data_IF_369337058111
#
_entry.id   IF_369337058111
#
_cell.length_a   1.000
_cell.length_b   1.000
_cell.length_c   1.000
_cell.angle_alpha   90.00
_cell.angle_beta   90.00
_cell.angle_gamma   90.00
#
_symmetry.space_group_name_H-M   'P 1'
#
loop_
_entity.id
_entity.type
_entity.pdbx_description
1 polymer ?
#
# COMPACT_ATOMS: atom_id res chain seq x y z
N UNK A 1 -1.04 -11.30 -28.40
CA UNK A 1 -2.11 -12.00 -27.79
C UNK A 1 -3.01 -11.20 -27.50
N UNK A 2 -4.55 -11.19 -27.48
CA UNK A 2 -5.70 -10.39 -27.39
C UNK A 2 -6.06 -10.69 -25.95
N UNK A 3 -5.57 -10.09 -24.90
CA UNK A 3 -6.39 -9.91 -23.39
C UNK A 3 -8.25 -9.52 -23.56
N UNK A 4 -8.47 -10.61 -23.56
CA UNK A 4 -10.22 -10.89 -23.70
C UNK A 4 -10.41 -10.08 -22.01
N UNK A 5 -11.14 -8.62 -22.84
CA UNK A 5 -11.64 -7.96 -21.60
C UNK A 5 -13.01 -8.49 -20.98
N UNK A 6 -12.93 -9.29 -19.96
CA UNK A 6 -13.84 -9.85 -19.73
C UNK A 6 -15.29 -9.24 -19.12
N UNK A 7 -16.25 -9.85 -19.48
CA UNK A 7 -17.59 -8.83 -18.89
C UNK A 7 -17.40 -9.30 -17.62
N UNK A 8 -17.71 -8.60 -16.69
CA UNK A 8 -18.30 -8.76 -15.11
C UNK A 8 -19.32 -7.64 -14.92
N UNK A 9 -19.76 -7.97 -14.28
CA UNK A 9 -20.84 -6.78 -13.39
C UNK A 9 -20.31 -6.10 -12.57
N UNK A 10 -20.07 -4.62 -12.50
CA UNK A 10 -19.74 -3.78 -11.73
C UNK A 10 -20.41 -3.69 -10.31
N UNK A 11 -19.58 -3.84 -9.50
CA UNK A 11 -19.63 -4.25 -7.44
C UNK A 11 -20.45 -5.90 -7.37
N UNK A 12 -20.36 -6.93 -8.61
CA UNK A 12 -20.21 -7.87 -8.25
C UNK A 12 -19.36 -8.95 -7.62
N UNK A 13 -18.67 -10.04 -7.36
CA UNK A 13 -17.70 -10.70 -7.25
C UNK A 13 -16.92 -11.31 -8.00
N UNK A 14 -17.77 -10.74 -9.38
CA UNK A 14 -16.97 -10.87 -10.69
C UNK A 14 -16.03 -9.36 -11.06
N UNK A 15 -16.22 -8.40 -10.46
CA UNK A 15 -15.86 -7.27 -10.35
C UNK A 15 -14.70 -7.58 -9.86
N UNK A 16 -13.62 -7.14 -10.97
CA UNK A 16 -11.80 -7.02 -10.46
C UNK A 16 -11.93 -6.12 -9.23
N UNK A 17 -12.20 -5.20 -9.46
CA UNK A 17 -12.24 -4.46 -8.15
C UNK A 17 -12.39 -5.25 -6.82
N UNK A 18 -13.79 -5.36 -6.89
CA UNK A 18 -13.93 -6.00 -6.00
C UNK A 18 -13.37 -7.45 -4.81
N UNK A 19 -13.05 -8.37 -6.38
CA UNK A 19 -11.85 -9.59 -6.30
C UNK A 19 -10.86 -8.66 -5.53
N UNK A 20 -9.85 -7.45 -5.79
CA UNK A 20 -9.09 -7.67 -5.48
C UNK A 20 -9.14 -6.43 -3.91
N UNK A 21 -10.44 -6.24 -3.84
CA UNK A 21 -10.55 -5.61 -2.14
C UNK A 21 -10.13 -6.71 -1.98
N UNK A 22 -11.22 -8.16 -2.25
CA UNK A 22 -11.64 -8.82 -1.00
C UNK A 22 -10.35 -9.90 -0.88
N UNK A 23 -9.12 -9.76 -2.12
CA UNK A 23 -7.85 -10.48 -1.65
C UNK A 23 -7.27 -9.52 -0.30
N UNK A 24 -6.76 -8.52 -0.52
CA UNK A 24 -5.83 -7.88 0.05
C UNK A 24 -6.60 -7.93 1.81
N UNK A 25 -8.45 -7.70 2.15
CA UNK A 25 -8.96 -8.12 3.46
C UNK A 25 -8.45 -9.55 3.28
N UNK A 26 -8.64 -10.63 2.85
CA UNK A 26 -8.14 -12.15 3.07
C UNK A 26 -6.51 -12.01 3.73
N UNK A 27 -5.87 -11.32 3.02
CA UNK A 27 -4.34 -11.33 3.52
C UNK A 27 -4.06 -10.74 4.62
N UNK A 28 -5.06 -9.76 5.05
CA UNK A 28 -5.13 -9.05 6.42
C UNK A 28 -5.61 -9.59 7.25
N UNK A 29 -6.40 -10.63 7.09
CA UNK A 29 -6.86 -11.20 7.92
C UNK A 29 -6.41 -12.83 8.57
N UNK A 30 -5.81 -13.24 7.35
CA UNK A 30 -4.61 -14.19 8.10
C UNK A 30 -3.65 -14.10 8.50
N UNK A 31 -3.07 -12.77 8.41
CA UNK A 31 -1.81 -12.06 9.11
C UNK A 31 -2.61 -11.80 10.50
N UNK A 32 -3.02 -10.55 10.99
CA UNK A 32 -4.49 -10.70 11.95
C UNK A 32 -4.32 -11.99 13.04
N UNK A 33 -5.24 -12.97 12.45
CA UNK A 33 -5.67 -14.37 13.38
C UNK A 33 -4.43 -15.20 13.05
N UNK A 34 -3.14 -15.19 12.64
CA UNK A 34 -2.00 -15.93 12.95
C UNK A 34 -1.13 -14.96 13.89
N UNK A 35 -1.32 -13.92 13.87
CA UNK A 35 -0.56 -13.34 15.12
C UNK A 35 -0.88 -13.17 16.27
N UNK A 36 -2.48 -13.27 16.36
CA UNK A 36 -3.05 -13.16 17.99
C UNK A 36 -3.36 -14.64 17.72
N UNK A 37 -2.91 -15.89 17.82
CA UNK A 37 -2.81 -17.39 17.62
C UNK A 37 -1.83 -17.52 18.72
N UNK A 38 -0.71 -16.75 17.86
CA UNK A 38 0.65 -16.75 18.02
C UNK A 38 0.72 -16.26 19.91
N UNK A 39 0.23 -14.93 19.75
CA UNK A 39 0.21 -13.50 21.12
C UNK A 39 -0.26 -14.14 22.05
N UNK A 40 -1.56 -14.90 21.67
CA UNK A 40 -2.57 -16.01 22.79
C UNK A 40 -1.56 -16.93 23.66
N UNK A 41 -0.35 -17.95 22.71
CA UNK A 41 0.08 -18.64 23.93
C UNK A 41 1.38 -17.89 24.54
N UNK A 42 1.52 -16.84 24.21
CA UNK A 42 2.49 -15.80 24.99
C UNK A 42 1.94 -14.83 26.36
N UNK A 43 0.25 -15.19 26.04
CA UNK A 43 0.38 -13.82 27.29
C UNK A 43 -0.88 -14.74 28.02
N UNK A 44 -1.86 -15.44 27.28
CA UNK A 44 -2.76 -16.19 27.81
C UNK A 44 -1.99 -17.41 28.83
N UNK A 45 -1.26 -18.19 28.22
CA UNK A 45 -0.46 -19.26 28.33
C UNK A 45 0.30 -19.39 29.39
N UNK A 46 0.43 -19.60 31.07
CA UNK A 46 1.32 -20.24 31.88
C UNK A 46 2.18 -21.14 31.32
N UNK A 47 3.30 -20.86 30.35
CA UNK A 47 4.10 -21.98 29.65
C UNK A 47 5.40 -21.76 30.42
N UNK A 48 5.70 -23.44 30.79
CA UNK A 48 7.05 -23.17 31.12
C UNK A 48 8.39 -23.63 30.21
N UNK A 49 9.40 -22.87 30.82
CA UNK A 49 10.75 -23.22 30.51
C UNK A 49 11.23 -23.36 29.18
N UNK A 50 11.93 -23.96 28.24
CA UNK A 50 11.97 -24.24 26.70
C UNK A 50 10.60 -24.16 25.54
N UNK A 51 9.67 -24.60 26.41
CA UNK A 51 8.46 -24.20 25.42
C UNK A 51 7.69 -22.65 25.16
N UNK A 52 8.06 -21.91 26.42
CA UNK A 52 7.53 -20.61 26.29
C UNK A 52 8.84 -19.58 25.62
N UNK A 53 10.01 -20.35 25.35
CA UNK A 53 11.14 -19.79 24.64
C UNK A 53 10.93 -19.98 23.36
N UNK A 54 10.59 -21.11 22.78
CA UNK A 54 10.03 -21.29 21.92
C UNK A 54 8.72 -20.44 21.36
N UNK A 55 7.78 -20.48 22.16
CA UNK A 55 6.87 -20.01 21.56
C UNK A 55 7.22 -18.13 21.42
N UNK A 56 7.56 -17.52 22.66
CA UNK A 56 8.05 -16.16 22.63
C UNK A 56 9.01 -16.15 20.90
N UNK A 57 9.88 -16.78 20.53
CA UNK A 57 10.83 -16.77 19.41
C UNK A 57 9.95 -16.71 18.48
N UNK A 58 8.96 -17.82 18.31
CA UNK A 58 8.17 -17.80 17.37
C UNK A 58 7.19 -16.84 16.89
N UNK A 59 6.81 -16.40 18.09
CA UNK A 59 5.82 -14.76 17.79
C UNK A 59 7.01 -13.56 17.16
N UNK A 60 7.91 -13.58 18.01
CA UNK A 60 8.64 -12.81 17.63
C UNK A 60 9.30 -12.69 16.10
N UNK A 61 9.59 -13.75 15.41
CA UNK A 61 9.71 -14.51 14.40
C UNK A 61 8.80 -13.80 12.76
N UNK A 62 7.53 -14.37 13.83
CA UNK A 62 6.04 -13.73 12.96
C UNK A 62 6.33 -12.33 12.77
N UNK A 63 6.63 -11.86 13.82
CA UNK A 63 6.14 -10.54 14.31
C UNK A 63 7.07 -9.26 13.14
N UNK A 64 8.39 -9.69 13.27
CA UNK A 64 8.96 -9.23 12.22
C UNK A 64 9.18 -9.63 11.16
N UNK A 65 8.90 -11.07 10.67
CA UNK A 65 9.02 -11.72 9.16
C UNK A 65 7.80 -11.49 8.57
N UNK A 66 6.80 -10.99 9.16
CA UNK A 66 5.44 -11.08 8.17
C UNK A 66 4.80 -9.94 8.58
N UNK A 67 4.51 -9.45 9.91
CA UNK A 67 3.52 -7.75 10.51
C UNK A 67 4.66 -6.99 9.46
N UNK A 68 5.56 -6.64 10.28
CA UNK A 68 6.35 -5.83 9.78
C UNK A 68 6.48 -5.28 7.94
N UNK A 69 7.06 -6.59 7.38
CA UNK A 69 6.97 -6.39 5.94
C UNK A 69 5.96 -6.28 4.95
N UNK A 70 4.55 -6.79 6.02
CA UNK A 70 3.13 -6.19 5.86
C UNK A 70 3.17 -4.72 5.79
N UNK A 71 3.05 -4.29 6.67
CA UNK A 71 3.35 -3.11 6.92
C UNK A 71 3.69 -2.19 6.24
N UNK A 72 5.24 -2.57 5.76
CA UNK A 72 5.84 -1.56 4.94
C UNK A 72 5.32 -2.14 3.63
N UNK A 73 4.68 -2.89 2.77
CA UNK A 73 4.34 -2.80 1.31
C UNK A 73 3.01 -2.24 1.31
N UNK A 74 2.19 -2.15 2.81
CA UNK A 74 0.52 -2.08 2.68
C UNK A 74 1.12 0.18 2.33
N UNK A 75 1.55 0.47 3.17
CA UNK A 75 2.54 1.90 3.31
C UNK A 75 3.11 2.24 1.86
N UNK A 76 4.03 1.34 1.08
CA UNK A 76 4.14 1.54 -0.22
C UNK A 76 3.66 1.43 -1.09
N UNK A 77 2.36 1.20 -1.15
CA UNK A 77 1.21 0.50 -2.17
C UNK A 77 0.28 1.15 -1.87
N UNK A 78 -1.10 1.03 -1.47
CA UNK A 78 -1.93 0.82 -0.70
C UNK A 78 -2.05 2.92 -0.17
N UNK A 79 -1.28 2.88 0.95
CA UNK A 79 -1.30 4.30 1.82
C UNK A 79 -0.42 5.80 0.57
N UNK A 80 0.61 4.88 -0.09
CA UNK A 80 1.01 6.00 -1.15
C UNK A 80 0.08 6.74 -2.26
N UNK A 81 -0.64 5.41 -2.59
CA UNK A 81 -1.63 5.38 -3.85
C UNK A 81 -3.01 6.60 -2.87
N UNK A 82 -3.39 6.01 -1.97
CA UNK A 82 -4.44 7.39 -1.22
C UNK A 82 -4.11 8.79 -0.91
N UNK A 83 -2.47 8.47 0.01
CA UNK A 83 -2.39 9.96 0.09
C UNK A 83 -1.95 11.04 -0.72
N UNK A 84 -2.06 11.11 -1.89
CA UNK A 84 -2.28 11.81 -2.44
C UNK A 84 -3.58 12.79 -3.26
N UNK A 85 -4.69 11.94 -3.10
CA UNK A 85 -6.21 12.12 -2.86
C UNK A 85 -6.71 13.23 -2.06
N UNK A 86 -7.69 14.26 -1.46
CA UNK A 86 -8.14 14.67 -0.92
C UNK A 86 -8.86 14.16 -0.02
N UNK A 87 -9.84 13.44 -0.70
CA UNK A 87 -11.01 12.19 0.25
C UNK A 87 -10.37 11.96 1.30
N UNK A 88 -9.06 11.13 0.89
CA UNK A 88 -8.10 9.83 1.87
C UNK A 88 -6.75 10.79 2.53
N UNK A 89 -6.43 11.62 2.09
CA UNK A 89 -5.18 11.55 2.42
C UNK A 89 -4.92 12.33 3.92
N UNK A 90 -6.53 12.78 4.52
CA UNK A 90 -6.20 12.95 6.38
C UNK A 90 -6.71 11.72 7.27
N UNK A 91 -7.16 10.61 6.37
CA UNK A 91 -7.12 9.20 7.04
C UNK A 91 -5.76 8.56 7.21
N UNK A 92 -5.12 8.50 5.80
CA UNK A 92 -3.42 8.28 5.53
C UNK A 92 -2.76 8.35 6.55
N UNK A 93 -2.54 10.08 6.52
CA UNK A 93 -1.91 10.59 7.59
C UNK A 93 -2.18 9.86 8.76
N UNK A 94 -3.49 9.83 9.53
CA UNK A 94 -3.87 9.09 10.77
C UNK A 94 -3.56 7.39 10.95
N UNK A 95 -3.46 7.22 9.83
CA UNK A 95 -2.97 5.40 9.24
C UNK A 95 -1.66 5.61 9.87
N UNK A 96 -0.91 6.49 9.06
CA UNK A 96 0.59 6.59 9.49
C UNK A 96 1.27 6.56 10.61
N UNK A 97 0.51 7.82 11.47
CA UNK A 97 0.61 7.59 12.62
C UNK A 97 0.20 6.45 14.03
N UNK A 98 -0.73 5.92 13.49
CA UNK A 98 -0.88 4.50 14.17
C UNK A 98 0.20 3.79 13.83
N UNK A 99 0.40 3.52 12.87
CA UNK A 99 1.49 2.38 12.49
C UNK A 99 3.10 2.55 12.60
N UNK A 100 3.20 4.39 13.28
CA UNK A 100 4.42 4.21 13.99
C UNK A 100 4.61 3.70 14.99
N UNK A 101 3.48 4.01 16.32
CA UNK A 101 3.06 3.10 17.13
C UNK A 101 3.53 1.67 17.20
N UNK A 102 2.63 1.17 16.34
CA UNK A 102 3.02 -0.61 15.44
C UNK A 102 4.30 -0.61 15.64
N UNK A 103 5.08 0.43 14.92
CA UNK A 103 6.38 0.18 14.59
C UNK A 103 7.41 0.24 16.27
N UNK A 104 6.69 0.77 17.01
CA UNK A 104 7.52 0.88 18.65
C UNK A 104 6.86 -0.57 19.48
N UNK A 105 6.31 -0.91 19.47
CA UNK A 105 5.73 -2.27 19.65
C UNK A 105 6.16 -3.20 19.86
N UNK A 106 6.32 -3.63 17.68
CA UNK A 106 7.32 -4.63 17.83
C UNK A 106 8.93 -4.78 17.76
N UNK A 107 9.54 -3.06 18.29
CA UNK A 107 10.37 -3.11 19.02
C UNK A 107 10.62 -3.48 20.10
N UNK A 108 9.61 -3.27 20.94
CA UNK A 108 9.54 -3.42 22.21
C UNK A 108 9.22 -4.96 22.29
N UNK A 109 8.85 -5.43 21.70
CA UNK A 109 8.20 -7.00 21.54
C UNK A 109 9.49 -7.67 21.69
N UNK A 110 10.71 -7.21 20.13
CA UNK A 110 11.57 -7.81 20.09
C UNK A 110 12.83 -7.54 21.26
N UNK A 111 12.92 -6.83 21.56
CA UNK A 111 13.87 -5.95 23.16
C UNK A 111 13.32 -6.73 24.60
N UNK A 112 12.11 -7.12 24.10
CA UNK A 112 11.61 -8.05 25.69
C UNK A 112 12.54 -9.13 26.31
N UNK A 113 12.96 -8.80 28.00
CA UNK A 113 13.98 -9.20 28.35
C UNK A 113 13.18 -10.05 29.29
N UNK A 114 11.98 -9.71 29.86
CA UNK A 114 10.81 -10.74 30.44
C UNK A 114 9.92 -11.10 30.30
N UNK A 115 9.00 -11.87 30.34
CA UNK A 115 7.66 -12.22 30.53
C UNK A 115 6.20 -11.64 30.40
N UNK A 116 6.59 -10.72 31.40
CA UNK A 116 5.57 -9.64 31.71
C UNK A 116 5.92 -8.35 30.25
N UNK A 117 7.29 -8.09 30.10
CA UNK A 117 7.32 -7.02 28.78
C UNK A 117 6.79 -7.73 28.16
N UNK A 118 7.42 -8.75 27.48
CA UNK A 118 7.07 -9.66 26.24
C UNK A 118 5.30 -9.72 26.25
N UNK A 119 4.52 -9.89 27.10
CA UNK A 119 3.08 -9.94 26.97
C UNK A 119 2.54 -9.06 26.41
N UNK A 120 3.09 -7.64 27.59
CA UNK A 120 2.29 -6.46 27.80
C UNK A 120 2.59 -6.02 25.71
N UNK A 121 3.97 -5.87 25.25
CA UNK A 121 4.15 -5.49 24.20
C UNK A 121 3.54 -6.63 22.78
N UNK A 122 3.09 -7.64 23.19
CA UNK A 122 2.53 -8.79 22.26
C UNK A 122 0.74 -8.48 22.45
N UNK A 123 0.18 -8.05 23.40
CA UNK A 123 -0.90 -7.36 23.58
C UNK A 123 -0.98 -6.30 23.25
N UNK A 124 -0.62 -5.16 23.43
CA UNK A 124 -0.37 -3.87 23.02
C UNK A 124 -0.18 -3.67 20.93
N UNK A 125 0.49 -4.63 20.71
CA UNK A 125 0.64 -4.53 19.19
C UNK A 125 -0.42 -4.95 18.77
N UNK A 126 -1.27 -6.09 19.19
CA UNK A 126 -2.30 -6.69 19.05
C UNK A 126 -3.28 -6.15 18.58
N UNK A 127 -3.66 -5.10 20.07
CA UNK A 127 -4.97 -4.54 19.71
C UNK A 127 -4.68 -3.15 18.77
N UNK A 128 -3.51 -2.63 18.57
CA UNK A 128 -3.28 -1.69 17.82
C UNK A 128 -3.08 -2.05 16.16
N UNK A 129 -2.72 -3.34 16.10
CA UNK A 129 -2.81 -3.82 14.74
C UNK A 129 -4.17 -4.53 14.23
N UNK A 130 -4.94 -4.97 14.94
CA UNK A 130 -6.66 -5.07 14.50
C UNK A 130 -7.53 -3.58 14.42
N UNK A 131 -6.89 -3.03 15.21
CA UNK A 131 -7.71 -1.80 14.81
C UNK A 131 -6.72 -0.94 13.66
N UNK A 132 -5.63 -0.92 13.23
CA UNK A 132 -5.22 -0.22 11.80
C UNK A 132 -6.28 -1.17 11.05
N UNK A 133 -5.62 -2.81 11.08
CA UNK A 133 -6.31 -3.80 10.16
C UNK A 133 -7.74 -3.22 10.10
N UNK A 134 -8.65 -2.96 10.58
CA UNK A 134 -10.09 -2.65 10.22
C UNK A 134 -10.17 -1.27 9.72
N UNK A 135 -9.37 -0.27 10.05
CA UNK A 135 -9.52 1.14 9.12
C UNK A 135 -9.02 0.55 7.86
N UNK A 136 -8.16 0.22 7.41
CA UNK A 136 -8.09 -0.21 6.51
C UNK A 136 -8.91 -1.12 5.25
N UNK A 137 -9.59 -2.12 5.84
CA UNK A 137 -10.37 -2.64 5.51
C UNK A 137 -12.02 -1.96 5.12
N UNK A 138 -12.40 -1.23 5.97
CA UNK A 138 -13.73 -0.66 6.28
C UNK A 138 -14.01 1.00 5.76
N UNK A 139 -12.42 1.25 6.00
CA UNK A 139 -12.40 3.09 5.82
C UNK A 139 -11.53 3.07 4.28
N UNK A 140 -10.33 2.40 4.07
CA UNK A 140 -9.32 2.88 3.33
C UNK A 140 -9.62 2.02 2.22
N UNK A 141 -9.58 0.96 2.03
CA UNK A 141 -10.56 -0.15 0.79
C UNK A 141 -11.49 0.35 -0.08
N UNK A 142 -12.74 0.69 0.55
CA UNK A 142 -13.76 1.51 0.07
C UNK A 142 -13.23 2.83 -0.92
N UNK A 143 -12.63 3.53 -0.32
CA UNK A 143 -12.42 4.99 -0.59
C UNK A 143 -11.52 4.72 -1.78
N UNK A 144 -10.45 3.89 -1.66
CA UNK A 144 -9.56 3.57 -2.78
C UNK A 144 -10.43 3.48 -4.23
N UNK A 145 -10.95 2.27 -3.92
CA UNK A 145 -11.89 2.11 -4.76
C UNK A 145 -12.97 2.80 -5.92
N UNK A 146 -13.50 4.28 -5.15
CA UNK A 146 -14.30 4.92 -5.28
C UNK A 146 -13.25 6.51 -6.00
N UNK A 147 -11.65 6.13 -6.17
CA UNK A 147 -10.88 7.03 -6.54
C UNK A 147 -10.79 7.15 -7.88
N UNK A 148 -11.11 8.06 -8.43
CA UNK A 148 -11.06 8.62 -10.02
C UNK A 148 -9.42 8.11 -10.74
N UNK A 149 -9.46 7.08 -11.55
CA UNK A 149 -8.13 6.31 -12.00
C UNK A 149 -7.74 5.46 -11.35
N UNK A 150 -7.90 5.41 -10.16
CA UNK A 150 -7.26 3.90 -8.93
C UNK A 150 -7.59 2.81 -9.87
N UNK A 151 -6.17 2.18 -9.73
CA UNK A 151 -6.16 0.61 -10.25
C UNK A 151 -5.92 -0.23 -9.31
N UNK A 152 -7.03 -0.68 -8.64
CA UNK A 152 -7.26 -1.37 -7.60
C UNK A 152 -6.33 -2.64 -7.32
N UNK A 153 -7.08 -3.26 -8.56
CA UNK A 153 -6.57 -4.58 -9.09
C UNK A 153 -5.04 -4.43 -8.99
N UNK A 154 -4.39 -3.80 -9.72
CA UNK A 154 -3.13 -3.44 -9.91
C UNK A 154 -2.46 -3.58 -8.69
N UNK A 155 -2.78 -2.18 -7.87
CA UNK A 155 -2.12 -2.05 -6.22
C UNK A 155 -2.20 -3.92 -5.77
N UNK A 156 -3.28 -4.48 -5.49
CA UNK A 156 -3.24 -5.67 -5.17
C UNK A 156 -2.41 -6.91 -5.75
N UNK A 157 -1.82 -6.46 -7.09
CA UNK A 157 -0.78 -7.25 -7.48
C UNK A 157 0.55 -6.65 -7.20
N UNK A 158 0.91 -5.65 -6.70
CA UNK A 158 1.94 -5.30 -6.58
C UNK A 158 1.99 -5.22 -5.02
N UNK A 159 1.21 -5.12 -4.10
CA UNK A 159 1.07 -6.18 -2.14
C UNK A 159 1.88 -7.27 -2.70
N UNK A 160 0.82 -7.98 -3.32
CA UNK A 160 1.40 -9.30 -3.30
C UNK A 160 3.15 -9.61 -3.75
N UNK A 161 3.80 -8.49 -4.92
CA UNK A 161 4.50 -9.06 -5.35
C UNK A 161 5.86 -8.48 -3.97
N UNK A 162 5.46 -7.49 -3.32
CA UNK A 162 6.52 -7.01 -2.41
C UNK A 162 6.62 -8.25 -1.03
N UNK A 163 4.85 -8.85 -0.99
CA UNK A 163 4.76 -9.82 0.22
C UNK A 163 5.50 -10.67 -0.07
N UNK A 164 5.82 -11.67 -1.21
CA UNK A 164 6.16 -12.47 -1.97
C UNK A 164 7.98 -12.70 -2.22
N UNK A 165 8.37 -11.14 -1.65
CA UNK A 165 9.73 -10.70 -1.48
C UNK A 165 10.39 -10.45 -2.89
N UNK A 166 9.34 -10.05 -3.89
CA UNK A 166 9.66 -9.32 -4.82
C UNK A 166 10.00 -7.55 -4.60
N UNK A 167 10.32 -7.18 -5.85
CA UNK A 167 10.50 -6.02 -6.26
C UNK A 167 9.54 -5.15 -7.50
N UNK A 168 9.06 -3.92 -7.08
CA UNK A 168 8.10 -2.92 -7.95
C UNK A 168 9.14 -3.00 -8.77
N UNK A 169 8.54 -3.03 -10.16
CA UNK A 169 9.37 -2.09 -11.34
C UNK A 169 8.42 -1.03 -11.34
N UNK A 170 9.84 -0.21 -11.71
CA UNK A 170 9.75 1.52 -10.99
C UNK A 170 10.44 2.26 -12.32
N UNK A 171 9.54 2.25 -13.55
CA UNK A 171 10.70 2.58 -14.39
C UNK A 171 11.04 4.02 -14.28
N UNK A 172 11.74 4.26 -14.97
CA UNK A 172 12.18 5.96 -14.88
C UNK A 172 11.77 6.79 -16.53
N UNK A 173 10.87 6.24 -17.16
CA UNK A 173 10.53 6.63 -18.41
C UNK A 173 9.13 5.54 -18.54
N UNK A 174 7.87 6.43 -19.08
CA UNK A 174 6.60 5.35 -19.24
C UNK A 174 6.77 5.91 -20.45
N UNK A 175 6.76 5.50 -21.15
CA UNK A 175 6.03 5.25 -22.89
C UNK A 175 4.74 4.80 -22.83
N UNK A 176 3.61 5.61 -22.96
CA UNK A 176 2.36 5.57 -22.84
C UNK A 176 1.85 5.06 -24.36
N UNK A 177 2.16 5.20 -25.72
CA UNK A 177 2.22 5.40 -26.99
C UNK A 177 1.98 3.83 -27.39
N UNK A 178 2.79 2.64 -27.22
CA UNK A 178 2.36 1.66 -26.74
C UNK A 178 1.10 1.11 -26.29
N UNK A 179 0.48 1.70 -25.33
CA UNK A 179 -0.58 0.95 -24.53
C UNK A 179 -2.27 2.17 -24.66
N UNK A 180 -2.98 0.69 -24.76
CA UNK A 180 -3.99 1.38 -25.09
C UNK A 180 -4.46 2.14 -23.89
N UNK A 181 -5.32 3.21 -24.74
CA UNK A 181 -5.80 4.38 -24.18
C UNK A 181 -6.52 4.54 -22.62
N UNK A 182 -7.65 3.52 -22.62
CA UNK A 182 -8.07 3.19 -21.34
C UNK A 182 -6.94 2.50 -20.16
N UNK A 183 -6.19 2.29 -20.53
CA UNK A 183 -5.24 2.04 -19.42
C UNK A 183 -4.28 2.97 -19.40
N UNK A 184 -4.09 3.88 -19.83
CA UNK A 184 -2.52 4.80 -20.00
C UNK A 184 -2.91 5.69 -18.89
N UNK A 185 -3.59 6.05 -18.32
CA UNK A 185 -4.02 6.96 -17.15
C UNK A 185 -3.60 6.08 -15.98
N UNK A 186 -4.24 4.88 -15.86
CA UNK A 186 -4.66 4.16 -14.58
C UNK A 186 -2.45 3.35 -14.57
N UNK A 187 -2.19 3.64 -15.10
CA UNK A 187 -0.61 3.25 -15.44
C UNK A 187 0.28 4.11 -15.03
N UNK A 188 -0.03 5.38 -15.70
CA UNK A 188 0.94 7.31 -14.52
C UNK A 188 0.30 7.33 -13.39
N UNK A 189 -1.19 7.10 -13.36
CA UNK A 189 -1.29 7.39 -11.50
C UNK A 189 -0.79 6.25 -10.32
N UNK A 190 -0.63 5.15 -11.23
CA UNK A 190 0.00 3.99 -10.46
C UNK A 190 1.38 4.38 -9.91
N UNK A 191 1.71 4.54 -11.43
CA UNK A 191 3.85 4.46 -10.48
C UNK A 191 3.49 6.24 -9.74
N UNK A 192 3.11 7.22 -9.96
CA UNK A 192 2.88 8.67 -9.70
C UNK A 192 2.90 8.24 -8.24
N UNK A 193 1.31 7.29 -7.75
CA UNK A 193 1.47 7.01 -6.30
C UNK A 193 2.48 6.57 -5.19
N UNK A 194 3.51 5.37 -5.88
CA UNK A 194 4.85 4.64 -5.42
C UNK A 194 5.94 6.05 -5.35
N UNK A 195 5.60 6.87 -5.61
CA UNK A 195 7.04 8.07 -5.65
C UNK A 195 7.36 8.39 -4.12
N UNK A 196 8.51 8.54 -3.75
CA UNK A 196 8.89 8.91 -2.74
C UNK A 196 8.94 10.60 -3.23
N UNK A 197 8.91 11.55 -1.39
CA UNK A 197 9.30 12.79 -2.22
C UNK A 197 10.37 13.60 -2.61
N UNK A 198 10.31 13.89 -3.80
CA UNK A 198 11.58 14.25 -4.68
C UNK A 198 11.49 13.60 -5.97
N UNK A 199 10.86 11.98 -5.56
CA UNK A 199 11.12 11.07 -6.91
C UNK A 199 10.35 12.20 -8.04
N UNK A 200 10.79 11.51 -9.40
CA UNK A 200 9.74 12.13 -10.38
C UNK A 200 9.75 10.75 -11.84
N UNK A 201 9.16 10.80 -12.38
CA UNK A 201 9.22 9.87 -13.59
C UNK A 201 9.14 10.55 -14.92
N UNK A 202 9.69 10.39 -16.42
CA UNK A 202 9.08 11.17 -17.58
C UNK A 202 8.04 10.30 -18.32
N UNK A 203 6.92 10.69 -18.61
CA UNK A 203 5.60 10.12 -19.81
C UNK A 203 6.44 11.01 -20.97
N UNK A 204 6.02 9.76 -21.44
CA UNK A 204 6.37 10.21 -23.16
C UNK A 204 5.05 10.23 -23.99
N UNK A 205 4.37 10.57 -24.98
CA UNK A 205 3.20 10.75 -25.43
C UNK A 205 2.95 11.13 -26.78
N UNK A 206 2.12 10.67 -27.84
CA UNK A 206 2.27 11.52 -28.85
C UNK A 206 1.53 12.63 -29.27
N UNK A 207 1.32 13.29 -27.98
CA UNK A 207 0.14 14.03 -28.03
C UNK A 207 0.59 15.04 -26.23
N UNK A 208 0.24 16.62 -26.68
CA UNK A 208 0.05 17.10 -25.00
C UNK A 208 -0.82 16.77 -24.08
N UNK A 209 -0.12 15.62 -23.45
CA UNK A 209 -1.37 15.15 -22.16
C UNK A 209 -2.26 16.02 -21.33
N UNK A 210 -2.69 16.84 -21.64
CA UNK A 210 -4.03 18.02 -20.95
C UNK A 210 -4.73 17.26 -20.47
N UNK A 211 -5.57 16.55 -21.01
CA UNK A 211 -6.34 16.06 -19.85
C UNK A 211 -5.84 14.88 -19.05
N UNK A 212 -4.99 14.00 -19.13
CA UNK A 212 -4.11 13.57 -17.85
C UNK A 212 -3.27 14.86 -16.84
N UNK A 213 -3.16 16.30 -17.22
CA UNK A 213 -2.59 16.71 -16.50
C UNK A 213 -4.04 17.73 -15.64
N UNK A 214 -4.76 17.70 -16.08
CA UNK A 214 -6.54 17.94 -15.71
C UNK A 214 -6.53 17.05 -14.43
N UNK A 215 -6.54 15.73 -14.87
CA UNK A 215 -6.88 14.69 -13.81
C UNK A 215 -5.75 15.05 -12.74
N UNK A 216 -4.58 14.77 -13.09
CA UNK A 216 -3.63 15.41 -11.94
C UNK A 216 -4.11 16.28 -10.91
N UNK A 217 -4.62 17.29 -11.80
CA UNK A 217 -4.82 18.17 -10.74
C UNK A 217 -5.63 18.34 -10.00
N UNK A 218 -6.67 17.52 -10.46
CA UNK A 218 -8.42 17.18 -9.67
C UNK A 218 -7.92 16.42 -8.29
N UNK A 219 -7.22 14.96 -8.94
CA UNK A 219 -7.08 14.45 -8.11
C UNK A 219 -5.79 14.22 -6.70
N UNK A 220 -4.98 15.07 -7.02
CA UNK A 220 -3.59 15.72 -6.27
C UNK A 220 -3.07 16.72 -6.26
N UNK A 221 -4.53 18.02 -5.85
CA UNK A 221 -3.86 19.34 -5.29
C UNK A 221 -2.62 20.00 -5.08
N UNK A 222 -2.13 20.55 -5.74
CA UNK A 222 -0.64 21.17 -5.00
C UNK A 222 0.32 19.94 -4.58
N UNK A 223 0.03 18.92 -4.90
CA UNK A 223 1.04 18.02 -4.46
C UNK A 223 1.83 17.05 -5.52
N UNK A 224 2.04 18.09 -7.16
CA UNK A 224 2.64 16.99 -7.69
C UNK A 224 3.25 18.00 -8.38
N UNK A 225 4.30 17.42 -9.60
CA UNK A 225 4.75 18.58 -10.46
C UNK A 225 4.90 18.35 -12.14
N UNK A 226 5.12 18.96 -12.60
CA UNK A 226 4.59 18.68 -13.84
C UNK A 226 5.60 19.69 -15.16
N UNK A 227 6.50 19.34 -15.45
CA UNK A 227 7.51 20.14 -16.53
C UNK A 227 7.75 19.35 -17.53
N UNK A 228 7.58 19.93 -18.40
CA UNK A 228 7.55 19.44 -20.30
C UNK A 228 8.81 19.94 -20.09
N UNK A 229 9.71 18.55 -20.47
CA UNK A 229 11.20 18.24 -20.97
C UNK A 229 10.76 17.92 -22.74
N UNK A 230 9.80 18.24 -23.49
CA UNK A 230 9.72 18.52 -25.25
C UNK A 230 8.40 18.78 -25.62
N UNK A 231 7.94 19.39 -26.47
CA UNK A 231 6.50 19.95 -26.40
C UNK A 231 6.46 19.96 -27.88
N UNK A 232 6.50 18.51 -28.37
CA UNK A 232 5.90 18.65 -29.76
C UNK A 232 6.30 19.31 -30.83
N UNK A 233 6.08 18.31 -32.14
CA UNK A 233 5.14 18.03 -32.42
C UNK A 233 5.67 16.18 -32.19
N UNK A 234 7.04 16.31 -32.99
CA UNK A 234 7.38 15.11 -32.94
C UNK A 234 7.06 13.80 -31.79
N UNK A 235 7.30 14.31 -30.54
CA UNK A 235 7.08 13.66 -29.51
C UNK A 235 6.27 14.77 -28.17
N UNK A 236 5.88 14.34 -27.33
CA UNK A 236 5.52 15.05 -25.90
C UNK A 236 5.99 14.36 -25.21
N UNK A 237 7.24 14.94 -24.20
CA UNK A 237 7.91 14.52 -23.04
C UNK A 237 7.60 15.33 -21.76
N UNK A 238 6.56 14.63 -20.36
CA UNK A 238 6.51 15.22 -19.38
C UNK A 238 7.42 14.95 -18.30
N UNK A 239 8.00 14.94 -17.60
CA UNK A 239 8.49 15.01 -16.10
C UNK A 239 7.03 15.26 -15.17
N UNK A 240 6.80 14.45 -14.72
CA UNK A 240 5.65 14.02 -13.51
C UNK A 240 6.75 13.86 -12.20
N UNK A 241 6.75 14.34 -11.05
CA UNK A 241 7.50 14.55 -9.61
C UNK A 241 6.68 14.65 -8.50
N UNK A 242 6.37 14.36 -7.56
CA UNK A 242 6.41 14.48 -6.37
C UNK A 242 7.34 15.61 -5.55
N UNK A 243 6.70 16.59 -4.95
CA UNK A 243 7.51 17.36 -4.09
C UNK A 243 8.55 16.99 -3.28
N UNK A 244 9.57 17.77 -3.25
CA UNK A 244 10.45 17.11 -2.20
C UNK A 244 10.17 17.99 -0.80
N UNK A 245 10.25 16.91 0.58
CA UNK A 245 9.42 17.59 1.51
C UNK A 245 10.38 19.23 1.68
N UNK A 246 9.33 19.92 2.00
CA UNK A 246 9.93 20.87 2.38
C UNK A 246 10.73 20.97 3.74
N UNK A 247 11.80 20.97 4.57
CA UNK A 247 12.68 21.32 5.48
C UNK A 247 12.01 22.06 6.55
#
# INVERSE_FOLDING_TARGET
MTTTSGLYITGTTTDPAVRASAAIRDAADRLLLTYQAKAALVTDLCLDGMIREQTYTALVDFAIGQVRPYLAATDRVLYAAAAGAGETRLLVRALRRFRESITEHLDELAAANSPDQASHAAQALGAVLRAVLDLDQTMLLPALAELPGADLPGLADDLRTLLDGGELDAPDVIDVRPIPHGQRHPRVFGRYSRLAPGDSFVLVNNHDPKPLRREFTATYPGAFTWDYLESGPAQWRVRIGRPAMSA
#
